data_IF_051800751378
#
_entry.id   IF_051800751378
#
_cell.length_a   1.000
_cell.length_b   1.000
_cell.length_c   1.000
_cell.angle_alpha   90.00
_cell.angle_beta   90.00
_cell.angle_gamma   90.00
#
_symmetry.space_group_name_H-M   'P 1'
#
loop_
_entity.id
_entity.type
_entity.pdbx_description
1 polymer ?
#
# COMPACT_ATOMS: atom_id res chain seq x y z
N UNK A 1 9.63 -7.87 6.43
CA UNK A 1 8.02 -7.17 6.43
C UNK A 1 7.45 -8.78 6.41
N UNK A 2 5.97 -9.10 6.48
CA UNK A 2 5.97 -10.74 5.92
C UNK A 2 4.82 -10.46 4.97
N UNK A 3 5.16 -11.47 3.72
CA UNK A 3 3.97 -11.68 2.77
C UNK A 3 2.70 -12.21 3.19
N UNK A 4 1.58 -11.61 3.34
CA UNK A 4 0.07 -12.07 3.47
C UNK A 4 -0.28 -12.57 2.48
N UNK A 5 -0.04 -13.01 1.09
CA UNK A 5 -0.04 -13.38 0.24
C UNK A 5 -1.09 -12.78 -0.62
N UNK A 6 -2.25 -13.12 -1.58
CA UNK A 6 -3.19 -11.95 -2.10
C UNK A 6 -4.36 -11.55 -1.43
N UNK A 7 -4.59 -10.52 -1.65
CA UNK A 7 -6.02 -9.52 -1.32
C UNK A 7 -6.59 -9.45 -2.47
N UNK A 8 -7.73 -10.20 -2.30
CA UNK A 8 -9.18 -9.46 -3.70
C UNK A 8 -9.98 -7.59 -3.32
N UNK A 9 -9.14 -7.07 -4.41
CA UNK A 9 -10.12 -5.60 -4.05
C UNK A 9 -10.14 -5.45 -5.55
N UNK A 10 -10.74 -4.15 -5.97
CA UNK A 10 -11.69 -3.96 -6.95
C UNK A 10 -10.54 -3.96 -8.11
N UNK A 11 -10.69 -3.59 -9.52
CA UNK A 11 -9.44 -3.79 -10.40
C UNK A 11 -8.58 -2.46 -10.30
N UNK A 12 -9.04 -1.87 -9.53
CA UNK A 12 -8.47 -0.46 -9.71
C UNK A 12 -7.75 -0.48 -8.57
N UNK A 13 -7.42 -1.57 -7.63
CA UNK A 13 -6.94 -1.32 -6.11
C UNK A 13 -7.39 -0.25 -5.27
N UNK A 14 -8.79 0.48 -5.28
CA UNK A 14 -9.26 1.59 -5.24
C UNK A 14 -9.89 1.03 -3.43
N UNK A 15 -10.23 -0.15 -2.82
CA UNK A 15 -11.03 -0.82 -2.03
C UNK A 15 -10.10 -1.12 -1.02
N UNK A 16 -8.92 -1.16 -1.39
CA UNK A 16 -7.83 -1.84 -0.42
C UNK A 16 -8.30 -1.44 1.10
N UNK A 17 -7.97 -2.11 2.34
CA UNK A 17 -7.89 -2.40 3.71
C UNK A 17 -6.97 -1.10 3.61
N UNK A 18 -7.94 0.57 4.99
CA UNK A 18 -6.69 1.06 5.32
C UNK A 18 -5.58 0.26 6.61
N UNK A 19 -6.33 -0.41 6.95
CA UNK A 19 -5.76 -1.29 7.97
C UNK A 19 -5.70 -2.74 8.28
N UNK A 20 -4.46 -3.60 8.21
CA UNK A 20 -4.35 -4.68 8.06
C UNK A 20 -3.48 -5.16 9.52
N UNK A 21 -2.84 -6.37 9.04
CA UNK A 21 -2.02 -7.23 9.67
C UNK A 21 -0.59 -6.00 9.98
N UNK A 22 0.30 -5.74 10.73
CA UNK A 22 0.99 -5.59 11.36
C UNK A 22 2.64 -5.83 10.41
N UNK A 23 3.16 -4.83 10.00
CA UNK A 23 4.52 -5.20 9.37
C UNK A 23 4.34 -6.01 8.01
N UNK A 24 3.25 -5.75 7.31
CA UNK A 24 3.02 -6.87 6.38
C UNK A 24 2.69 -6.15 4.50
N UNK A 25 2.61 -7.34 3.90
CA UNK A 25 2.17 -6.77 2.73
C UNK A 25 1.30 -7.66 1.56
N UNK A 26 0.65 -7.01 1.30
CA UNK A 26 -0.62 -8.19 0.23
C UNK A 26 -0.24 -7.96 -1.26
N UNK A 27 -0.37 -8.52 -2.09
CA UNK A 27 -0.43 -8.15 -3.31
C UNK A 27 -2.06 -8.28 -3.81
N UNK A 28 -2.54 -8.25 -5.11
CA UNK A 28 -3.47 -8.00 -5.64
C UNK A 28 -3.53 -9.25 -6.74
N UNK A 29 -4.43 -9.36 -6.61
CA UNK A 29 -4.73 -10.86 -7.46
C UNK A 29 -4.33 -10.75 -9.12
N UNK A 30 -4.46 -9.40 -9.68
CA UNK A 30 -3.77 -9.30 -11.04
C UNK A 30 -2.23 -8.44 -11.03
N UNK A 31 -1.26 -8.54 -9.86
CA UNK A 31 -0.20 -8.37 -9.27
C UNK A 31 0.33 -6.76 -9.82
N UNK A 32 -0.99 -6.43 -10.02
CA UNK A 32 -0.77 -4.91 -10.40
C UNK A 32 -0.42 -4.17 -9.17
N UNK A 33 -0.57 -4.59 -7.85
CA UNK A 33 -0.74 -3.27 -6.87
C UNK A 33 -0.25 -4.53 -5.57
N UNK A 34 0.77 -4.00 -4.34
CA UNK A 34 1.53 -4.02 -3.41
C UNK A 34 0.74 -3.58 -2.60
N UNK A 35 0.20 -3.22 -1.63
CA UNK A 35 -0.58 -2.60 -0.25
C UNK A 35 0.86 -3.01 0.97
N UNK A 36 1.17 -1.98 1.31
CA UNK A 36 2.35 -2.12 2.54
C UNK A 36 1.89 -1.28 3.73
N UNK A 37 1.93 -2.34 4.93
CA UNK A 37 1.43 -1.95 6.31
C UNK A 37 2.50 -1.74 7.43
N UNK A 38 2.52 -0.77 8.08
CA UNK A 38 3.51 -0.34 9.05
C UNK A 38 3.35 -1.43 10.11
N UNK A 39 4.24 -0.85 11.48
CA UNK A 39 3.72 -1.75 12.85
C UNK A 39 2.53 -1.72 13.76
N UNK A 40 1.64 -0.57 13.00
CA UNK A 40 0.68 -0.54 13.79
C UNK A 40 -0.21 -1.41 12.92
N UNK A 41 -0.42 -1.80 11.23
CA UNK A 41 -0.93 -2.78 10.21
C UNK A 41 -1.85 -1.04 9.79
N UNK A 42 -1.25 -0.10 9.46
CA UNK A 42 -1.75 1.11 8.91
C UNK A 42 -1.42 1.16 7.79
N UNK A 43 -1.80 1.46 6.39
CA UNK A 43 -1.36 1.36 5.07
C UNK A 43 -0.78 2.32 4.98
N UNK A 44 0.60 2.24 4.74
CA UNK A 44 1.54 3.68 4.01
C UNK A 44 1.67 3.91 2.73
N UNK A 45 1.98 2.46 2.12
CA UNK A 45 2.32 2.59 0.37
C UNK A 45 1.43 1.72 0.03
N UNK A 46 0.53 2.21 -0.99
CA UNK A 46 0.40 0.84 -2.32
C UNK A 46 1.23 1.49 -3.83
N UNK A 47 2.36 0.24 -4.14
CA UNK A 47 2.81 0.55 -5.15
C UNK A 47 2.57 -0.26 -6.23
N UNK A 48 2.86 0.27 -7.47
CA UNK A 48 2.75 -0.89 -8.70
C UNK A 48 3.76 -0.28 -9.70
N UNK A 49 4.21 -0.95 -10.77
CA UNK A 49 4.99 -1.11 -11.52
C UNK A 49 5.48 0.52 -12.03
N UNK A 50 4.54 1.54 -11.95
CA UNK A 50 4.95 2.80 -12.57
C UNK A 50 4.61 3.83 -11.88
N UNK A 51 4.15 3.40 -10.35
CA UNK A 51 4.06 4.79 -9.93
C UNK A 51 4.46 4.05 -8.02
N UNK A 52 4.49 5.43 -6.71
CA UNK A 52 4.38 4.80 -5.39
C UNK A 52 3.59 6.12 -5.29
N UNK A 53 2.65 5.07 -4.72
CA UNK A 53 1.45 6.04 -3.91
C UNK A 53 1.86 5.99 -2.25
N UNK A 54 2.07 6.99 -1.47
CA UNK A 54 2.23 7.18 -0.16
C UNK A 54 0.79 7.68 1.01
N UNK A 55 0.59 7.75 2.17
CA UNK A 55 -0.13 7.82 2.65
C UNK A 55 0.21 9.02 4.01
N UNK A 56 -0.58 9.66 3.89
CA UNK A 56 -0.61 10.88 5.10
C UNK A 56 -1.65 10.56 5.72
N UNK A 57 -1.70 10.17 7.22
CA UNK A 57 -2.38 9.83 8.03
C UNK A 57 -2.54 11.12 9.16
N UNK A 58 -3.79 11.33 8.83
CA UNK A 58 -4.03 12.85 10.01
C UNK A 58 -5.13 12.25 10.98
N UNK A 59 -5.09 12.34 12.17
CA UNK A 59 -5.79 12.31 13.52
C UNK A 59 -6.34 13.60 13.68
N UNK A 60 -7.31 13.28 13.86
CA UNK A 60 -8.73 14.88 14.34
C UNK A 60 -8.09 14.45 16.36
N UNK A 61 -8.68 15.37 16.94
CA UNK A 61 -9.11 15.47 18.16
C UNK A 61 -9.85 14.26 18.65
N UNK A 62 -10.83 13.85 17.84
CA UNK A 62 -11.77 13.10 18.48
C UNK A 62 -11.05 11.86 18.45
N UNK A 63 -10.19 11.75 17.71
CA UNK A 63 -9.36 9.83 17.27
C UNK A 63 -9.39 9.61 15.70
N UNK A 64 -10.21 10.29 15.41
CA UNK A 64 -10.52 9.58 14.11
C UNK A 64 -9.44 9.97 12.65
N UNK A 65 -9.02 8.63 12.14
CA UNK A 65 -7.77 8.75 11.39
C UNK A 65 -8.37 9.21 9.78
N UNK A 66 -7.63 9.84 8.91
CA UNK A 66 -8.08 10.27 7.80
C UNK A 66 -7.02 9.75 7.03
N UNK A 67 -6.67 9.05 6.36
CA UNK A 67 -5.88 8.87 5.26
C UNK A 67 -6.00 8.98 3.85
N UNK A 68 -4.93 10.08 3.70
CA UNK A 68 -4.45 10.94 2.09
C UNK A 68 -3.43 10.82 1.44
N UNK A 69 -3.88 10.01 0.08
CA UNK A 69 -2.43 9.39 -0.56
C UNK A 69 -2.04 10.65 -1.14
N UNK A 70 -0.72 10.72 -1.87
CA UNK A 70 0.15 11.30 -2.42
C UNK A 70 0.99 10.60 -3.30
N UNK A 71 1.03 11.38 -4.48
CA UNK A 71 2.17 9.87 -5.32
C UNK A 71 3.84 10.89 -5.18
N UNK A 72 4.44 9.98 -4.84
CA UNK A 72 6.07 10.52 -4.74
C UNK A 72 6.18 10.82 -6.65
N UNK A 73 6.99 11.55 -6.32
CA UNK A 73 7.53 12.07 -7.80
C UNK A 73 8.94 11.11 -8.23
N UNK A 74 8.81 10.87 -9.69
CA UNK A 74 9.89 9.59 -10.19
C UNK A 74 9.52 8.74 -10.47
N UNK A 75 10.23 7.60 -10.63
CA UNK A 75 9.80 6.51 -11.27
C UNK A 75 10.48 5.53 -9.98
N UNK A 76 9.33 4.25 -10.37
CA UNK A 76 9.67 3.59 -9.34
C UNK A 76 11.20 2.90 -9.14
N UNK A 77 11.80 2.64 -8.34
CA UNK A 77 13.36 2.31 -8.25
C UNK A 77 12.88 0.75 -8.65
N UNK A 78 14.59 0.38 -9.40
CA UNK A 78 14.22 -1.38 -9.89
C UNK A 78 14.30 -2.23 -8.71
N UNK A 79 14.92 -1.92 -7.27
CA UNK A 79 14.95 -2.64 -6.59
C UNK A 79 13.78 -3.03 -5.75
N UNK A 80 12.86 -2.37 -6.17
CA UNK A 80 10.99 -2.39 -5.55
C UNK A 80 10.84 -3.58 -6.98
N UNK A 81 11.18 -2.72 -8.20
CA UNK A 81 10.30 -4.10 -8.97
C UNK A 81 10.86 -5.21 -8.80
N UNK A 82 11.95 -5.49 -8.81
CA UNK A 82 13.09 -6.74 -8.80
C UNK A 82 12.39 -7.41 -7.51
N UNK A 83 12.22 -7.06 -6.29
CA UNK A 83 11.10 -8.00 -5.41
C UNK A 83 10.21 -8.24 -5.17
N UNK A 84 9.26 -7.51 -6.13
CA UNK A 84 7.42 -7.39 -6.83
C UNK A 84 7.45 -8.48 -8.02
N UNK A 85 8.53 -8.65 -8.78
CA UNK A 85 8.82 -9.27 -10.10
C UNK A 85 8.10 -8.51 -11.32
N UNK A 86 8.82 -6.72 -11.55
CA UNK A 86 7.97 -6.26 -12.23
C UNK A 86 8.93 -6.09 -13.24
#
# INVERSE_FOLDING_TARGET
MKDNGVIKVNKSGSDRPLNSTPNSVYKTANGEHVFVYDGDGKLIYDLSRQRVKAFKINVSPAGKEFFKDYKLDGAVPDFIKNEFGW
#
